data_IF_127519278912
#
_entry.id   IF_127519278912
#
_cell.length_a   1.000
_cell.length_b   1.000
_cell.length_c   1.000
_cell.angle_alpha   90.00
_cell.angle_beta   90.00
_cell.angle_gamma   90.00
#
_symmetry.space_group_name_H-M   'P 1'
#
loop_
_entity.id
_entity.type
_entity.pdbx_description
1 polymer ?
#
# COMPACT_ATOMS: atom_id res chain seq x y z
N UNK A 1 22.41 -12.25 -4.36
CA UNK A 1 20.88 -12.17 -5.14
C UNK A 1 20.91 -11.57 -6.72
N UNK A 2 21.63 -10.60 -7.08
CA UNK A 2 21.51 -10.03 -8.76
C UNK A 2 22.07 -11.08 -9.54
N UNK A 3 23.44 -11.38 -8.69
CA UNK A 3 24.37 -11.85 -9.80
C UNK A 3 23.28 -13.81 -9.94
N UNK A 4 22.40 -13.98 -9.25
CA UNK A 4 21.20 -15.39 -9.74
C UNK A 4 20.42 -15.17 -10.68
N UNK A 5 20.32 -14.12 -10.92
CA UNK A 5 18.85 -13.38 -11.43
C UNK A 5 18.62 -13.91 -13.12
N UNK A 6 17.79 -14.43 -13.49
CA UNK A 6 17.92 -14.42 -14.79
C UNK A 6 17.54 -12.78 -15.73
N UNK A 7 18.07 -13.25 -17.07
CA UNK A 7 18.23 -12.00 -18.07
C UNK A 7 16.91 -11.11 -18.00
N UNK A 8 16.47 -10.34 -17.85
CA UNK A 8 15.13 -9.46 -18.15
C UNK A 8 14.58 -9.21 -16.75
N UNK A 9 14.84 -9.80 -15.58
CA UNK A 9 14.04 -10.07 -14.29
C UNK A 9 13.33 -8.37 -14.04
N UNK A 10 12.34 -8.51 -13.70
CA UNK A 10 11.11 -7.37 -13.53
C UNK A 10 11.06 -7.89 -11.52
N UNK A 11 11.70 -7.00 -10.62
CA UNK A 11 11.82 -6.29 -9.71
C UNK A 11 11.13 -5.30 -8.99
N UNK A 12 10.21 -5.34 -8.20
CA UNK A 12 9.09 -4.45 -7.34
C UNK A 12 8.96 -4.66 -5.77
N UNK A 13 9.35 -3.63 -5.38
CA UNK A 13 8.44 -4.28 -3.94
C UNK A 13 6.91 -3.38 -3.84
N UNK A 14 6.90 -3.61 -2.19
CA UNK A 14 5.40 -3.50 -1.81
C UNK A 14 5.77 -2.99 -0.88
N UNK A 15 6.56 -2.56 -0.25
CA UNK A 15 7.04 -1.74 1.34
C UNK A 15 7.85 -0.64 1.31
N UNK A 16 7.62 -0.03 1.89
CA UNK A 16 8.31 1.73 2.39
C UNK A 16 9.94 1.78 1.69
N UNK A 17 10.10 2.90 1.37
CA UNK A 17 11.57 2.96 0.14
C UNK A 17 12.70 2.50 1.02
N UNK A 18 13.55 2.14 -0.24
CA UNK A 18 15.14 2.19 -0.37
C UNK A 18 15.65 0.73 0.73
N UNK A 19 15.50 0.41 1.26
CA UNK A 19 16.28 -0.75 2.52
C UNK A 19 16.04 -1.90 2.17
N UNK A 20 14.87 -2.56 1.51
CA UNK A 20 14.65 -3.84 1.26
C UNK A 20 15.85 -4.46 -0.22
N UNK A 21 16.23 -2.99 -0.83
CA UNK A 21 17.10 -3.81 -2.14
C UNK A 21 18.44 -3.42 -2.61
N UNK A 22 18.43 -2.20 -1.76
CA UNK A 22 20.09 -1.54 -1.33
C UNK A 22 20.74 -1.15 -2.55
N UNK A 23 20.02 -0.51 -3.21
CA UNK A 23 20.09 -0.12 -4.82
C UNK A 23 20.99 0.75 -4.59
N UNK A 24 21.34 1.74 -4.14
CA UNK A 24 22.14 2.52 -4.12
C UNK A 24 23.80 1.75 -3.61
N UNK A 25 23.63 1.38 -2.61
CA UNK A 25 25.13 0.52 -2.26
C UNK A 25 25.48 -0.63 -3.75
N UNK A 26 24.63 -1.08 -3.97
CA UNK A 26 24.86 -2.38 -5.22
C UNK A 26 25.41 -1.21 -6.72
N UNK A 27 24.81 -0.08 -6.46
CA UNK A 27 25.41 0.75 -7.75
C UNK A 27 26.92 1.48 -7.21
N UNK A 28 26.77 2.00 -5.92
CA UNK A 28 28.29 2.38 -5.66
C UNK A 28 29.41 1.16 -5.41
N UNK A 29 29.30 0.09 -5.62
CA UNK A 29 30.01 -0.92 -5.36
C UNK A 29 30.26 -1.14 -6.70
N UNK A 30 29.52 -1.09 -8.27
CA UNK A 30 29.49 -1.30 -9.30
C UNK A 30 28.78 -2.99 -9.51
N UNK A 31 27.89 -3.42 -8.55
CA UNK A 31 27.85 -4.61 -8.54
C UNK A 31 26.77 -4.63 -9.97
N UNK A 32 25.59 -3.41 -9.56
CA UNK A 32 24.51 -3.15 -11.00
C UNK A 32 25.07 -1.67 -11.62
N UNK A 33 24.74 -1.49 -12.84
CA UNK A 33 25.10 -0.25 -13.45
C UNK A 33 23.55 0.13 -14.42
N UNK A 34 23.37 1.23 -13.81
CA UNK A 34 21.85 2.11 -14.51
C UNK A 34 22.21 2.36 -15.88
N UNK A 35 21.55 1.75 -17.20
CA UNK A 35 21.67 1.87 -18.24
C UNK A 35 20.44 2.95 -19.07
N UNK A 36 19.40 2.48 -19.13
CA UNK A 36 18.39 3.45 -19.05
C UNK A 36 17.35 3.64 -18.46
N UNK A 37 16.29 4.49 -18.27
CA UNK A 37 14.78 4.70 -17.70
C UNK A 37 13.79 5.24 -18.25
N UNK A 38 13.22 4.49 -18.43
CA UNK A 38 11.90 4.89 -20.04
C UNK A 38 10.93 6.05 -19.13
N UNK A 39 10.77 7.11 -19.59
CA UNK A 39 10.38 8.19 -19.39
C UNK A 39 9.04 8.97 -19.45
N UNK A 40 7.74 7.62 -20.12
CA UNK A 40 6.48 7.71 -20.24
C UNK A 40 5.84 7.71 -19.31
N UNK A 41 5.38 9.16 -18.59
CA UNK A 41 4.00 9.34 -18.52
C UNK A 41 3.08 8.12 -17.31
N UNK A 42 3.86 7.14 -16.78
CA UNK A 42 3.47 5.91 -16.15
C UNK A 42 4.68 5.63 -15.37
N UNK A 43 4.31 4.17 -14.54
CA UNK A 43 5.09 3.75 -13.39
C UNK A 43 6.54 3.82 -13.81
N UNK A 44 7.46 4.54 -13.31
CA UNK A 44 8.83 4.66 -13.84
C UNK A 44 9.97 3.28 -13.96
N UNK A 45 10.43 2.77 -14.71
CA UNK A 45 11.01 1.86 -14.60
C UNK A 45 12.58 1.58 -15.41
N UNK A 46 13.38 1.06 -14.64
CA UNK A 46 14.64 1.79 -14.52
C UNK A 46 15.24 0.34 -15.23
N UNK A 47 16.11 0.32 -16.65
CA UNK A 47 16.92 -0.89 -16.49
C UNK A 47 18.11 -0.87 -15.98
N UNK A 48 18.85 -1.67 -15.39
CA UNK A 48 20.00 -1.69 -14.51
C UNK A 48 20.85 -3.23 -15.41
N UNK A 49 22.31 -3.05 -15.49
CA UNK A 49 23.09 -4.41 -16.03
C UNK A 49 23.57 -4.83 -15.01
N UNK A 50 23.63 -5.88 -14.45
CA UNK A 50 24.66 -6.36 -13.50
C UNK A 50 26.09 -6.60 -13.89
N UNK A 51 27.19 -6.85 -13.08
CA UNK A 51 28.48 -8.19 -13.33
C UNK A 51 28.48 -8.85 -14.11
N UNK A 52 27.49 -9.31 -14.50
CA UNK A 52 27.10 -10.56 -15.21
C UNK A 52 26.87 -10.21 -16.70
N UNK A 53 26.55 -9.20 -16.78
CA UNK A 53 25.95 -8.92 -18.03
C UNK A 53 24.48 -9.09 -18.55
N UNK A 54 23.53 -9.45 -17.38
CA UNK A 54 22.15 -9.80 -17.65
C UNK A 54 21.64 -7.89 -17.22
N UNK A 55 20.27 -8.16 -17.72
CA UNK A 55 19.61 -6.64 -17.79
C UNK A 55 18.50 -6.98 -16.71
N UNK A 56 18.44 -6.34 -15.68
CA UNK A 56 17.27 -6.27 -14.66
C UNK A 56 16.46 -4.67 -14.72
N UNK A 57 15.16 -5.14 -14.79
CA UNK A 57 14.14 -3.75 -14.71
C UNK A 57 13.63 -3.64 -13.31
N UNK A 58 14.10 -2.36 -12.29
CA UNK A 58 13.34 -2.39 -11.49
C UNK A 58 12.34 -0.89 -11.99
N UNK A 59 11.17 -1.58 -11.09
CA UNK A 59 10.20 -0.51 -10.88
C UNK A 59 9.98 0.51 -9.75
N UNK A 60 9.97 1.52 -10.02
CA UNK A 60 10.42 2.67 -9.07
C UNK A 60 11.34 2.80 -8.73
N UNK A 61 12.79 2.27 -8.77
CA UNK A 61 14.19 2.51 -8.42
C UNK A 61 14.39 1.56 -7.21
N UNK A 62 13.00 0.99 -6.99
CA UNK A 62 13.03 -0.14 -5.29
C UNK A 62 11.92 0.25 -4.68
N UNK A 63 11.53 1.50 -5.06
CA UNK A 63 10.57 2.26 -4.34
C UNK A 63 9.26 1.32 -4.51
N UNK A 64 8.07 1.65 -3.10
CA UNK A 64 6.62 0.96 -3.74
C UNK A 64 6.26 1.76 -4.56
N UNK A 65 5.80 1.24 -5.61
CA UNK A 65 4.85 1.80 -7.06
C UNK A 65 3.83 2.46 -6.20
N UNK A 66 3.02 1.37 -5.39
CA UNK A 66 1.47 2.38 -4.53
C UNK A 66 1.57 3.22 -3.65
N UNK A 67 2.75 4.30 -3.52
CA UNK A 67 3.07 5.47 -2.79
C UNK A 67 2.58 6.42 -3.90
N UNK A 68 3.21 6.30 -4.99
CA UNK A 68 2.99 7.59 -5.80
C UNK A 68 2.26 7.62 -6.81
N UNK A 69 2.64 6.03 -7.54
CA UNK A 69 1.81 5.95 -9.10
C UNK A 69 0.86 5.08 -9.27
N UNK A 70 0.41 4.54 -7.69
CA UNK A 70 -1.14 3.66 -7.72
C UNK A 70 -2.08 4.74 -6.85
N UNK A 71 -3.46 4.81 -7.31
CA UNK A 71 -4.33 4.83 -6.41
C UNK A 71 -4.63 3.46 -5.78
N UNK A 72 -3.85 2.13 -5.96
CA UNK A 72 -4.07 1.20 -5.14
C UNK A 72 -3.35 1.61 -3.52
N UNK A 73 -4.46 2.08 -2.43
CA UNK A 73 -4.44 1.69 -1.15
C UNK A 73 -4.83 3.32 -0.50
N UNK A 74 -5.05 4.18 -1.49
CA UNK A 74 -5.80 5.26 -1.60
C UNK A 74 -6.83 5.03 -0.82
N UNK A 75 -8.17 4.45 -1.44
CA UNK A 75 -9.26 3.98 -1.35
C UNK A 75 -9.20 2.67 -0.11
N UNK A 76 -8.25 2.29 0.11
CA UNK A 76 -8.53 1.04 0.81
C UNK A 76 -8.62 1.21 2.30
N UNK A 77 -9.71 1.02 2.69
CA UNK A 77 -10.62 1.14 3.90
C UNK A 77 -10.05 0.84 5.41
N UNK A 78 -9.18 -0.46 5.03
CA UNK A 78 -7.79 -0.53 5.70
C UNK A 78 -6.61 0.01 6.44
N UNK A 79 -6.48 0.96 5.37
CA UNK A 79 -5.68 2.18 5.76
C UNK A 79 -6.00 2.91 6.82
N UNK A 80 -7.24 3.57 6.63
CA UNK A 80 -8.44 4.29 7.98
C UNK A 80 -7.92 3.82 9.21
N UNK A 81 -7.66 2.82 9.64
CA UNK A 81 -7.41 2.29 10.70
C UNK A 81 -6.36 2.86 11.27
N UNK A 82 -5.09 2.57 10.62
CA UNK A 82 -3.37 2.89 10.92
C UNK A 82 -3.52 4.65 10.90
N UNK A 83 -3.86 5.28 10.25
CA UNK A 83 -4.18 6.47 10.79
C UNK A 83 -4.77 6.80 11.53
N UNK A 84 -5.82 6.67 11.71
CA UNK A 84 -6.20 7.03 13.05
C UNK A 84 -5.59 6.25 14.74
N UNK A 85 -5.34 5.20 14.48
CA UNK A 85 -4.16 4.96 15.42
C UNK A 85 -3.04 5.59 15.37
N UNK A 86 -2.32 6.26 14.29
CA UNK A 86 -1.41 7.10 14.53
C UNK A 86 -1.75 8.61 14.74
N UNK A 87 -2.65 9.03 14.97
CA UNK A 87 -3.17 10.26 15.48
C UNK A 87 -3.08 9.86 16.87
N UNK A 88 -4.33 8.88 16.94
CA UNK A 88 -4.44 8.71 18.64
C UNK A 88 -3.41 8.43 19.64
N UNK A 89 -2.51 7.93 18.94
CA UNK A 89 -1.14 7.58 19.88
C UNK A 89 -0.06 9.46 20.02
N UNK A 90 -0.48 9.83 18.81
CA UNK A 90 0.43 11.27 19.05
C UNK A 90 -0.32 12.19 19.04
N UNK A 91 -1.88 11.99 19.53
CA UNK A 91 -2.59 13.00 20.68
C UNK A 91 -1.99 12.96 22.16
N UNK A 92 -1.99 11.30 22.43
CA UNK A 92 -2.14 10.60 23.76
C UNK A 92 -0.13 11.56 24.56
N UNK A 93 0.52 11.54 23.11
CA UNK A 93 1.98 12.25 23.41
C UNK A 93 2.03 13.39 23.55
N UNK A 94 1.10 13.81 22.34
CA UNK A 94 1.18 15.57 22.65
C UNK A 94 0.79 16.13 23.89
N UNK A 95 -0.19 15.28 24.93
CA UNK A 95 -0.55 15.70 25.77
C UNK A 95 0.56 15.20 27.04
N UNK A 96 1.87 14.86 26.88
CA UNK A 96 2.95 14.46 27.56
C UNK A 96 2.44 13.60 28.58
N UNK A 97 1.68 12.34 27.56
CA UNK A 97 1.64 11.07 28.21
C UNK A 97 2.70 10.47 27.54
N UNK A 98 3.37 9.07 28.23
CA UNK A 98 4.07 8.31 27.53
C UNK A 98 3.07 6.76 27.29
N UNK A 99 3.32 7.07 26.02
CA UNK A 99 2.97 5.49 25.59
C UNK A 99 3.16 4.19 25.29
N UNK A 100 3.13 3.65 26.05
CA UNK A 100 3.73 1.85 26.16
C UNK A 100 3.46 0.85 24.86
N UNK A 101 3.97 0.20 24.70
CA UNK A 101 3.61 -0.46 23.93
C UNK A 101 2.21 -1.77 24.07
N UNK A 102 1.62 -1.82 25.33
CA UNK A 102 0.64 -2.41 26.13
C UNK A 102 -0.20 -1.04 25.63
N UNK A 103 -0.21 -0.12 25.82
CA UNK A 103 -1.19 0.95 25.36
C UNK A 103 -1.39 1.39 24.16
N UNK A 104 -0.50 0.61 23.05
CA UNK A 104 -0.75 0.82 21.47
C UNK A 104 -1.74 -0.16 20.86
N UNK A 105 -1.31 -1.53 21.35
CA UNK A 105 -2.01 -2.58 21.47
C UNK A 105 -3.80 -2.26 21.97
N UNK A 106 -3.73 -1.76 22.82
CA UNK A 106 -5.15 -1.31 23.79
C UNK A 106 -5.83 -0.38 22.41
N UNK A 107 -5.03 0.41 22.44
CA UNK A 107 -5.71 1.25 21.69
C UNK A 107 -6.59 0.62 19.91
N UNK A 108 -5.06 -0.02 19.33
CA UNK A 108 -5.44 -0.54 18.14
C UNK A 108 -6.68 -1.31 18.40
N UNK A 109 -6.92 -2.59 19.14
CA UNK A 109 -8.01 -3.29 19.39
C UNK A 109 -9.60 -2.22 19.70
N UNK A 110 -9.14 -1.87 19.98
CA UNK A 110 -10.18 -0.29 20.57
C UNK A 110 -11.19 -0.05 19.29
N UNK A 111 -10.08 0.22 18.17
CA UNK A 111 -10.07 0.57 17.31
C UNK A 111 -10.51 0.27 16.30
N UNK A 112 -10.38 -1.23 16.17
CA UNK A 112 -10.44 -2.02 15.50
C UNK A 112 -12.03 -2.74 15.34
N UNK A 113 -12.07 -2.80 17.03
CA UNK A 113 -13.68 -2.98 17.54
C UNK A 113 -14.47 -1.85 16.84
N UNK A 114 -14.46 -0.46 16.58
CA UNK A 114 -14.87 0.38 16.52
C UNK A 114 -15.34 0.53 14.79
N UNK A 115 -14.08 0.13 14.16
CA UNK A 115 -14.31 0.11 12.29
C UNK A 115 -15.17 -1.19 12.21
N UNK A 116 -14.83 -2.40 12.75
CA UNK A 116 -15.73 -3.24 12.07
C UNK A 116 -17.12 -2.78 12.56
N UNK A 117 -17.37 -2.75 13.55
CA UNK A 117 -18.66 -2.13 13.99
C UNK A 117 -19.31 -0.79 13.03
N UNK A 118 -18.66 0.00 12.66
CA UNK A 118 -19.51 0.98 11.08
C UNK A 118 -19.20 0.22 10.40
N UNK A 119 -18.31 -0.57 9.84
CA UNK A 119 -18.43 -1.26 8.19
C UNK A 119 -19.82 -2.25 8.07
N UNK A 120 -20.26 -3.02 9.39
CA UNK A 120 -20.91 -3.63 9.78
C UNK A 120 -22.76 -2.94 9.53
N UNK A 121 -22.41 -1.45 10.11
CA UNK A 121 -23.34 -0.83 10.02
C UNK A 121 -23.83 -0.09 8.60
N UNK A 122 -22.87 -0.05 7.87
CA UNK A 122 -22.85 1.20 6.55
C UNK A 122 -22.84 -0.45 5.57
N UNK A 123 -22.73 -1.72 5.90
CA UNK A 123 -22.62 -3.12 4.94
C UNK A 123 -24.11 -2.96 4.76
N UNK A 124 -24.73 -3.16 5.98
CA UNK A 124 -25.94 -3.68 6.29
C UNK A 124 -27.13 -2.41 5.67
N UNK A 125 -26.73 -1.04 5.77
CA UNK A 125 -27.66 -0.10 4.95
C UNK A 125 -27.82 0.07 3.63
N UNK A 126 -26.40 -0.63 3.27
CA UNK A 126 -26.41 -0.45 2.11
C UNK A 126 -26.87 -1.71 1.35
N UNK A 127 -26.87 -2.57 1.82
CA UNK A 127 -28.11 -4.30 1.86
C UNK A 127 -29.08 -3.87 1.64
N UNK A 128 -29.76 -3.59 2.65
CA UNK A 128 -31.17 -2.94 3.02
C UNK A 128 -31.59 -2.00 1.78
N UNK A 129 -30.56 -0.78 1.54
CA UNK A 129 -31.30 -0.21 0.11
C UNK A 129 -31.14 -0.75 -0.78
N UNK A 130 -30.56 -1.57 -1.35
CA UNK A 130 -30.75 -2.69 -2.56
C UNK A 130 -31.75 -3.48 -2.76
N UNK A 131 -32.26 -4.15 -1.27
CA UNK A 131 -33.19 -4.39 -1.32
C UNK A 131 -34.36 -3.57 -1.71
N UNK A 132 -34.93 -2.70 -1.02
CA UNK A 132 -35.53 -1.96 -1.18
C UNK A 132 -36.44 -1.14 -2.74
N UNK A 133 -35.19 -1.06 -3.58
CA UNK A 133 -34.86 -0.66 -4.59
C UNK A 133 -35.07 -1.57 -5.46
N UNK A 134 -35.00 -3.42 -5.30
CA UNK A 134 -34.94 -4.30 -6.09
C UNK A 134 -36.46 -4.63 -5.90
N UNK A 135 -36.99 -4.49 -4.89
CA UNK A 135 -38.05 -5.28 -3.74
C UNK A 135 -39.39 -3.91 -4.77
N UNK A 136 -39.15 -3.00 -4.56
CA UNK A 136 -40.64 -1.99 -5.15
C UNK A 136 -40.62 -1.65 -7.13
N UNK A 137 -40.00 -2.64 -7.30
CA UNK A 137 -40.06 -2.77 -8.85
C UNK A 137 -41.19 -3.57 -9.38
N UNK A 138 -41.47 -4.82 -8.64
CA UNK A 138 -42.53 -5.77 -8.71
C UNK A 138 -44.05 -5.29 -8.17
N UNK A 139 -44.31 -3.90 -7.94
CA UNK A 139 -45.86 -3.49 -7.57
C UNK A 139 -46.28 -2.66 -8.48
N UNK A 140 -45.77 -2.50 -9.20
CA UNK A 140 -46.52 -1.87 -10.71
C UNK A 140 -46.28 -2.30 -12.20
N UNK A 141 -46.71 -3.42 -12.27
CA UNK A 141 -47.15 -4.05 -13.59
C UNK A 141 -48.67 -4.65 -13.30
N UNK A 142 -49.77 -4.66 -12.17
CA UNK A 142 -50.93 -5.13 -12.26
C UNK A 142 -51.70 -3.71 -12.08
N UNK A 143 -52.04 -3.22 -13.07
CA UNK A 143 -52.83 -2.00 -12.86
C UNK A 143 -53.51 -1.42 -14.36
#
# INVERSE_FOLDING_TARGET
>A
MYDLMHDRTILATVTSPDDALDIQTLIRGGHIVREEQQPDGSIPITTYRTKQNHHIHLICDGDAPNLEYSAFGADDPTLAMLLILHAAVGYEMAQGRAVSTDRIEQLERQMMSHYLRIYQEVAAETEDYWHERHSGGARRMNE
#
